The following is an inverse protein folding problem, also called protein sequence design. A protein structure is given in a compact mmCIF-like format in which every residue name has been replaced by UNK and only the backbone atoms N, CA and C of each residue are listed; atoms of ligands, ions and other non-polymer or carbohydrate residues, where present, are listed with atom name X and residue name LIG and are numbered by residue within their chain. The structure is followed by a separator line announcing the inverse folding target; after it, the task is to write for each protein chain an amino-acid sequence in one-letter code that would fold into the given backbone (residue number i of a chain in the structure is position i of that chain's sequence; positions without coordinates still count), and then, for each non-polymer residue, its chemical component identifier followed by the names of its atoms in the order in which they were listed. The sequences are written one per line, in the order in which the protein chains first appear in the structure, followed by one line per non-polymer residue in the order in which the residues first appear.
data_IF_466509729074
#
_entry.id   IF_466509729074
#
_cell.length_a   1.000
_cell.length_b   1.000
_cell.length_c   1.000
_cell.angle_alpha   90.00
_cell.angle_beta   90.00
_cell.angle_gamma   90.00
#
_symmetry.space_group_name_H-M   'P 1'
#
loop_
_entity.id
_entity.type
_entity.pdbx_description
1 polymer ?
#
# COMPACT_ATOMS: atom_id res chain seq x y z
N UNK A 1 -25.55 35.79 -0.67
CA UNK A 1 -25.70 35.54 0.49
C UNK A 1 -25.90 33.98 0.81
N UNK A 2 -25.77 33.37 1.62
CA UNK A 2 -25.82 31.40 1.95
C UNK A 2 -26.47 32.03 3.16
N UNK A 3 -27.84 31.44 2.98
CA UNK A 3 -28.38 31.40 3.89
C UNK A 3 -28.15 30.40 5.20
N UNK A 4 -27.76 30.78 6.66
CA UNK A 4 -27.39 29.77 7.43
C UNK A 4 -28.37 29.03 8.13
N UNK A 5 -28.99 27.83 7.90
CA UNK A 5 -29.78 27.33 7.98
C UNK A 5 -29.68 26.79 9.51
N UNK A 6 -30.83 26.90 10.08
CA UNK A 6 -31.38 26.73 11.70
C UNK A 6 -30.54 25.95 12.33
N UNK A 7 -29.60 26.28 13.35
CA UNK A 7 -29.24 25.13 14.19
C UNK A 7 -29.61 23.73 14.48
N UNK A 8 -31.19 23.88 14.62
CA UNK A 8 -32.17 22.59 14.34
C UNK A 8 -31.89 21.91 13.30
N UNK A 9 -31.97 22.36 12.09
CA UNK A 9 -31.97 21.81 10.75
C UNK A 9 -30.49 20.98 10.58
N UNK A 10 -29.47 21.80 11.07
CA UNK A 10 -27.98 20.93 10.86
C UNK A 10 -28.01 19.89 11.44
N UNK A 11 -28.74 20.14 13.19
CA UNK A 11 -28.48 19.18 14.04
C UNK A 11 -29.51 17.78 13.02
N UNK A 12 -30.90 18.26 12.67
CA UNK A 12 -31.43 16.71 12.36
C UNK A 12 -30.93 16.38 11.52
N UNK A 13 -29.83 17.21 10.24
CA UNK A 13 -29.13 16.97 9.69
C UNK A 13 -28.39 15.79 9.27
N UNK A 14 -27.43 16.41 10.65
CA UNK A 14 -26.82 15.44 11.38
C UNK A 14 -26.84 13.91 12.38
N UNK A 15 -28.15 14.28 12.80
CA UNK A 15 -28.91 12.61 12.98
C UNK A 15 -29.07 11.94 12.08
N UNK A 16 -29.79 12.37 10.89
CA UNK A 16 -30.37 11.68 9.74
C UNK A 16 -28.98 10.90 9.11
N UNK A 17 -27.90 11.43 8.85
CA UNK A 17 -27.01 11.02 8.62
C UNK A 17 -25.76 10.11 8.93
N UNK A 18 -25.75 10.56 10.72
CA UNK A 18 -25.08 9.67 11.31
C UNK A 18 -26.14 7.96 11.68
N UNK A 19 -27.48 7.97 11.63
CA UNK A 19 -28.32 6.84 11.76
C UNK A 19 -28.46 6.22 10.42
N UNK A 20 -27.42 6.92 9.29
CA UNK A 20 -27.56 5.81 7.82
C UNK A 20 -27.31 4.79 7.86
N UNK A 21 -27.60 4.05 7.57
CA UNK A 21 -26.88 2.42 7.57
C UNK A 21 -25.86 2.42 6.58
N UNK A 22 -26.02 2.88 5.44
CA UNK A 22 -24.81 2.84 4.33
C UNK A 22 -23.55 3.17 4.90
N UNK A 23 -23.80 4.22 5.68
CA UNK A 23 -22.34 4.80 6.65
C UNK A 23 -21.41 3.57 7.36
N UNK A 24 -22.09 2.18 8.07
CA UNK A 24 -21.81 1.81 8.95
C UNK A 24 -21.67 0.49 7.81
N UNK A 25 -22.28 0.03 7.10
CA UNK A 25 -22.14 -0.51 6.09
C UNK A 25 -20.72 -0.33 4.94
N UNK A 26 -20.27 1.06 4.71
CA UNK A 26 -18.99 1.29 4.38
C UNK A 26 -18.17 0.81 5.27
N UNK A 27 -18.38 1.50 6.46
CA UNK A 27 -16.88 1.19 7.71
C UNK A 27 -16.92 -0.08 7.61
N UNK A 28 -17.11 -0.95 7.61
CA UNK A 28 -17.73 -3.00 7.33
C UNK A 28 -16.45 -3.17 6.11
N UNK A 29 -17.01 -2.37 4.95
CA UNK A 29 -16.19 -2.24 4.16
C UNK A 29 -14.64 -1.90 3.86
N UNK A 30 -14.69 -0.89 4.71
CA UNK A 30 -12.88 -0.06 4.99
C UNK A 30 -12.09 -1.33 5.99
N UNK A 31 -13.06 -2.16 6.97
CA UNK A 31 -12.70 -3.03 7.81
C UNK A 31 -11.79 -3.89 7.20
N UNK A 32 -12.87 -4.45 6.22
CA UNK A 32 -12.51 -5.64 5.18
C UNK A 32 -11.57 -4.90 4.32
N UNK A 33 -11.27 -3.89 3.59
CA UNK A 33 -10.25 -3.53 3.11
C UNK A 33 -8.96 -3.81 3.56
N UNK A 34 -8.98 -3.35 4.69
CA UNK A 34 -7.35 -3.16 5.80
C UNK A 34 -7.23 -4.72 6.15
N UNK A 35 -7.80 -5.45 6.07
CA UNK A 35 -8.05 -6.93 6.41
C UNK A 35 -7.54 -7.57 5.26
N UNK A 36 -7.97 -7.04 4.02
CA UNK A 36 -7.05 -7.44 3.03
C UNK A 36 -6.07 -6.87 2.03
N UNK A 37 -5.71 -6.04 2.54
CA UNK A 37 -4.45 -4.98 2.14
C UNK A 37 -3.54 -5.52 3.17
N UNK A 38 -4.09 -5.68 4.25
CA UNK A 38 -2.79 -5.58 5.38
C UNK A 38 -3.00 -7.01 6.36
N UNK A 39 -3.91 -7.64 7.19
CA UNK A 39 -4.04 -8.56 8.22
C UNK A 39 -3.49 -9.94 7.31
N UNK A 40 -4.46 -10.05 6.10
CA UNK A 40 -3.84 -11.32 5.19
C UNK A 40 -2.75 -11.18 4.69
N UNK A 41 -2.54 -10.28 4.06
CA UNK A 41 -1.91 -9.95 3.09
C UNK A 41 0.22 -10.21 3.65
N UNK A 42 -0.01 -9.49 5.22
CA UNK A 42 1.27 -9.94 6.32
C UNK A 42 1.78 -10.74 6.66
N UNK A 43 0.53 -11.94 6.62
CA UNK A 43 0.26 -13.43 6.83
C UNK A 43 1.49 -13.86 6.03
N UNK A 44 1.45 -13.89 4.77
CA UNK A 44 2.13 -13.99 3.65
C UNK A 44 3.57 -13.27 2.87
N UNK A 45 4.18 -12.64 3.95
CA UNK A 45 5.66 -11.96 3.79
C UNK A 45 6.13 -12.95 4.31
N UNK A 46 7.39 -12.72 3.88
CA UNK A 46 8.63 -13.40 4.72
C UNK A 46 9.72 -12.94 4.90
N UNK A 47 9.27 -12.41 6.70
CA UNK A 47 10.10 -11.30 7.27
C UNK A 47 11.29 -12.21 7.72
N UNK A 48 12.37 -11.73 7.80
CA UNK A 48 13.98 -11.92 9.02
C UNK A 48 13.48 -11.05 10.64
N UNK A 49 14.49 -11.71 10.64
CA UNK A 49 14.29 -11.50 12.25
C UNK A 49 14.38 -9.62 12.74
N UNK A 50 13.24 -9.26 13.73
CA UNK A 50 13.40 -7.97 14.53
C UNK A 50 12.52 -6.98 13.24
N UNK A 51 12.26 -7.25 12.80
CA UNK A 51 11.42 -6.60 11.49
C UNK A 51 10.40 -5.51 12.07
N UNK A 52 10.64 -4.15 11.66
CA UNK A 52 9.61 -3.13 12.73
C UNK A 52 8.88 -2.83 11.43
N UNK A 53 7.23 -3.32 11.48
CA UNK A 53 6.32 -3.02 10.52
C UNK A 53 5.29 -2.57 11.31
N UNK A 54 4.98 -0.93 10.43
CA UNK A 54 3.68 -0.10 10.93
C UNK A 54 2.57 -0.89 10.62
N UNK A 55 1.74 -0.72 11.29
CA UNK A 55 0.21 -1.96 11.44
C UNK A 55 -1.18 -1.17 10.13
N UNK A 56 -0.09 -0.55 9.29
CA UNK A 56 -0.90 0.09 8.49
C UNK A 56 -0.21 0.34 6.69
N UNK A 57 0.73 -0.35 6.91
CA UNK A 57 1.15 -1.02 5.60
C UNK A 57 0.64 -1.69 4.40
N UNK A 58 0.51 -0.85 3.25
CA UNK A 58 -0.68 -1.76 2.11
C UNK A 58 0.18 -2.87 1.61
N UNK A 59 -0.48 -4.09 1.49
CA UNK A 59 0.79 -5.49 0.69
C UNK A 59 -0.68 -5.78 -0.23
N UNK A 60 0.43 -6.10 -1.44
CA UNK A 60 -0.45 -6.80 -2.40
C UNK A 60 0.73 -8.00 -3.13
N UNK A 61 -0.22 -9.34 -2.74
CA UNK A 61 0.75 -10.05 -3.37
C UNK A 61 1.76 -10.49 -2.07
N UNK A 62 1.37 -10.88 -0.74
CA UNK A 62 2.03 -10.88 0.31
C UNK A 62 3.45 -12.24 0.34
N UNK A 63 2.86 -13.22 -0.39
CA UNK A 63 3.35 -14.18 -0.71
C UNK A 63 4.98 -13.93 -1.34
N UNK A 64 5.25 -12.61 -2.41
CA UNK A 64 6.25 -12.55 -3.21
C UNK A 64 6.80 -11.05 -2.74
N UNK A 65 6.78 -11.04 -1.21
CA UNK A 65 7.55 -10.02 -0.88
C UNK A 65 8.15 -10.40 0.38
N UNK A 66 9.45 -10.54 0.59
CA UNK A 66 10.41 -10.60 1.43
C UNK A 66 10.96 -9.51 1.75
N UNK A 67 11.53 -9.98 3.22
CA UNK A 67 12.00 -8.28 4.28
C UNK A 67 13.23 -9.31 5.33
N UNK A 68 14.10 -8.78 5.03
CA UNK A 68 15.59 -8.92 5.86
C UNK A 68 15.43 -8.17 6.74
N UNK A 69 16.46 -9.01 7.34
CA UNK A 69 16.37 -8.52 9.36
C UNK A 69 16.53 -7.04 9.78
N UNK A 70 15.89 -6.92 11.16
CA UNK A 70 16.20 -5.53 11.21
C UNK A 70 15.64 -4.09 10.18
N UNK A 71 15.29 -4.55 9.27
CA UNK A 71 14.43 -3.81 8.08
C UNK A 71 13.24 -2.89 8.87
N UNK A 72 12.86 -1.59 8.97
CA UNK A 72 11.89 -0.80 9.20
C UNK A 72 10.99 -0.13 8.31
N UNK A 73 9.72 -0.56 8.34
CA UNK A 73 8.68 -0.12 7.24
C UNK A 73 7.86 1.15 7.95
N UNK A 74 8.29 2.38 7.29
CA UNK A 74 7.43 3.12 7.74
C UNK A 74 6.05 3.26 7.60
N UNK A 75 5.23 4.11 8.45
CA UNK A 75 3.73 4.21 8.24
C UNK A 75 3.40 4.62 6.20
N UNK A 76 1.64 4.03 6.28
CA UNK A 76 1.51 3.55 4.92
C UNK A 76 2.38 3.42 3.59
N UNK A 77 3.35 2.38 3.91
CA UNK A 77 4.03 2.21 2.53
C UNK A 77 2.97 1.27 2.17
N UNK A 78 3.36 1.10 0.78
CA UNK A 78 2.71 0.69 -0.31
C UNK A 78 3.74 -0.85 -0.60
N UNK A 79 3.87 -2.26 -0.22
CA UNK A 79 4.53 -3.01 -1.10
C UNK A 79 3.49 -4.29 -1.82
N UNK A 80 3.78 -3.48 -3.23
CA UNK A 80 2.46 -4.04 -4.23
C UNK A 80 3.43 -4.58 -5.10
N UNK A 81 3.71 -6.17 -4.48
CA UNK A 81 4.25 -7.35 -5.65
C UNK A 81 3.20 -7.67 -6.78
N UNK A 82 4.18 -8.51 -7.71
CA UNK A 82 2.77 -8.82 -8.86
C UNK A 82 2.10 -9.59 -8.80
N UNK A 83 1.34 -9.41 -9.68
CA UNK A 83 0.10 -10.98 -9.43
C UNK A 83 0.53 -12.08 -9.85
N UNK A 84 1.18 -12.29 -10.90
CA UNK A 84 1.83 -13.21 -11.59
C UNK A 84 3.23 -13.96 -11.12
N UNK A 85 4.58 -12.61 -11.14
CA UNK A 85 5.79 -13.22 -11.06
C UNK A 85 7.12 -12.26 -10.43
N UNK A 86 6.57 -11.21 -10.69
CA UNK A 86 7.49 -9.96 -9.50
C UNK A 86 6.98 -9.94 -8.21
N UNK A 87 8.37 -9.38 -7.80
CA UNK A 87 8.33 -9.65 -6.55
C UNK A 87 9.10 -8.03 -5.64
N UNK A 88 8.48 -8.27 -4.53
CA UNK A 88 9.11 -7.23 -4.00
C UNK A 88 10.26 -7.34 -2.56
N UNK A 89 11.85 -7.24 -2.76
CA UNK A 89 12.65 -7.72 -1.97
C UNK A 89 13.44 -6.75 -1.57
N UNK A 90 13.33 -6.87 -0.12
CA UNK A 90 13.70 -5.59 0.85
C UNK A 90 15.14 -6.21 1.69
N UNK A 91 16.11 -5.89 1.60
CA UNK A 91 17.33 -6.27 2.30
C UNK A 91 17.21 -5.92 3.72
N UNK A 92 18.35 -6.60 4.26
CA UNK A 92 18.65 -6.26 6.30
C UNK A 92 19.15 -4.65 6.56
N UNK A 93 18.42 -4.32 7.16
CA UNK A 93 18.44 -2.52 7.88
C UNK A 93 18.15 -1.75 6.73
N UNK A 94 17.54 -2.83 5.86
CA UNK A 94 16.52 -1.33 5.31
C UNK A 94 15.77 -0.57 5.77
N UNK A 95 15.53 1.16 5.79
CA UNK A 95 14.35 1.58 6.11
C UNK A 95 13.97 2.41 5.45
N UNK A 96 12.54 2.31 5.90
CA UNK A 96 11.62 3.18 4.59
C UNK A 96 11.06 4.24 5.59
N UNK A 97 10.64 5.49 5.40
CA UNK A 97 10.41 6.60 5.97
C UNK A 97 8.60 6.47 4.89
N UNK A 98 7.58 7.07 6.19
CA UNK A 98 6.55 7.33 5.66
C UNK A 98 5.66 7.23 4.16
N UNK A 99 4.90 6.24 3.62
CA UNK A 99 4.46 6.82 2.38
C UNK A 99 5.30 5.98 1.58
N UNK A 100 6.42 5.55 1.62
CA UNK A 100 7.26 4.76 0.47
C UNK A 100 6.28 3.64 -0.47
N UNK A 101 6.26 4.06 -1.61
CA UNK A 101 5.50 3.30 -2.94
C UNK A 101 6.68 1.87 -3.28
N UNK A 102 6.40 0.71 -3.34
CA UNK A 102 7.09 -0.17 -4.34
C UNK A 102 6.33 -0.98 -4.98
N UNK A 103 6.02 -0.84 -6.12
CA UNK A 103 5.52 -1.78 -7.08
C UNK A 103 6.68 -2.54 -8.53
N UNK A 104 5.88 -3.90 -8.29
CA UNK A 104 6.55 -5.04 -8.95
C UNK A 104 5.77 -5.01 -10.39
N UNK A 105 4.99 -4.30 -10.58
CA UNK A 105 3.84 -4.34 -11.82
C UNK A 105 3.46 -3.48 -12.42
N UNK A 106 3.68 -3.17 -13.87
CA UNK A 106 3.56 -1.56 -14.71
C UNK A 106 2.38 -2.44 -15.81
N UNK A 107 2.24 -1.28 -16.33
CA UNK A 107 1.24 -2.13 -17.62
C UNK A 107 2.05 -1.49 -18.83
N UNK A 108 1.72 -2.39 -19.84
CA UNK A 108 2.45 -1.82 -21.08
C UNK A 108 2.50 -0.27 -21.75
N UNK A 109 3.18 -0.01 -22.60
CA UNK A 109 2.95 1.54 -23.22
C UNK A 109 3.04 1.32 -25.01
N UNK A 110 2.33 0.62 -25.46
CA UNK A 110 1.55 -0.10 -26.50
C UNK A 110 0.88 1.71 -27.14
N UNK A 111 1.35 2.43 -28.02
CA UNK A 111 0.73 3.39 -28.54
C UNK A 111 -0.62 3.06 -29.63
N UNK A 112 -1.92 3.79 -28.76
CA UNK A 112 -3.01 3.38 -29.48
C UNK A 112 -4.07 2.63 -28.77
N UNK A 113 -3.25 1.84 -27.78
CA UNK A 113 -4.03 0.84 -26.53
C UNK A 113 -4.01 1.96 -25.47
N UNK A 114 -5.75 1.75 -25.30
CA UNK A 114 -5.73 2.58 -23.28
C UNK A 114 -5.08 1.65 -22.29
N UNK A 115 -4.06 2.17 -21.67
CA UNK A 115 -3.96 1.68 -19.96
C UNK A 115 -4.57 0.55 -19.55
N UNK A 116 -6.04 0.60 -19.30
CA UNK A 116 -7.13 -0.29 -19.15
C UNK A 116 -6.52 -1.51 -20.06
N UNK A 117 -6.47 -1.64 -20.87
CA UNK A 117 -6.42 -3.19 -22.13
C UNK A 117 -4.96 -3.18 -22.31
N UNK A 118 -4.08 -2.64 -21.77
CA UNK A 118 -2.68 -2.73 -22.06
C UNK A 118 -2.17 -4.57 -21.15
N UNK A 119 -1.06 -5.29 -21.43
CA UNK A 119 -0.66 -6.41 -20.77
C UNK A 119 -0.11 -5.89 -19.62
N UNK A 120 -0.48 -6.51 -18.62
CA UNK A 120 1.06 -6.40 -17.02
C UNK A 120 2.29 -6.67 -17.47
N UNK A 121 2.66 -5.58 -17.40
CA UNK A 121 4.35 -6.31 -17.09
C UNK A 121 4.90 -6.38 -15.54
N UNK A 122 5.35 -7.42 -15.55
CA UNK A 122 6.08 -7.54 -14.27
C UNK A 122 7.41 -7.61 -14.07
N UNK A 123 7.99 -6.94 -12.87
CA UNK A 123 9.48 -7.28 -12.91
C UNK A 123 9.75 -6.89 -11.32
N UNK A 124 10.60 -7.74 -10.99
CA UNK A 124 11.54 -7.69 -9.22
C UNK A 124 11.88 -5.95 -9.06
N UNK A 125 11.31 -5.70 -7.70
CA UNK A 125 12.05 -4.47 -7.50
C UNK A 125 12.68 -5.09 -6.15
N UNK A 126 14.27 -4.94 -5.70
CA UNK A 126 14.91 -4.72 -4.88
C UNK A 126 15.89 -3.75 -4.38
N UNK A 127 15.32 -3.82 -3.21
CA UNK A 127 16.18 -2.42 -2.17
C UNK A 127 16.90 -3.65 -1.48
N UNK A 128 18.21 -2.63 -1.54
CA UNK A 128 19.35 -3.57 -0.91
C UNK A 128 19.50 -3.49 0.24
N UNK A 129 20.82 -4.11 1.27
CA UNK A 129 21.12 -4.11 2.45
C UNK A 129 21.38 -2.61 2.88
N UNK A 130 20.98 -1.96 4.28
CA UNK A 130 21.18 -0.52 4.62
C UNK A 130 20.63 0.87 3.96
N UNK A 131 19.76 0.60 2.76
CA UNK A 131 19.45 1.60 2.24
C UNK A 131 18.07 2.01 3.34
N UNK A 132 17.97 3.58 3.03
CA UNK A 132 17.62 4.64 3.38
C UNK A 132 16.38 5.12 2.05
N UNK A 133 15.55 4.69 2.24
CA UNK A 133 14.15 5.54 1.30
C UNK A 133 13.62 6.53 2.22
N UNK A 134 13.54 7.76 1.97
CA UNK A 134 13.03 8.66 2.57
C UNK A 134 11.42 8.64 2.03
N UNK A 135 10.82 9.42 2.97
CA UNK A 135 9.06 10.05 2.53
C UNK A 135 8.92 9.72 1.24
N UNK A 136 7.70 8.96 0.65
CA UNK A 136 7.07 9.14 -0.29
C UNK A 136 8.01 9.12 -1.74
N UNK A 137 9.11 8.13 -1.61
CA UNK A 137 9.82 7.65 -2.41
C UNK A 137 9.03 6.71 -3.11
N UNK A 138 8.65 6.10 -4.74
CA UNK A 138 8.38 5.44 -5.30
C UNK A 138 9.38 4.67 -6.08
N UNK A 139 9.43 3.43 -6.33
CA UNK A 139 10.16 2.31 -7.19
C UNK A 139 9.39 1.75 -7.70
N UNK A 140 9.67 1.98 -9.15
CA UNK A 140 8.97 1.15 -10.07
C UNK A 140 9.33 -0.57 -10.54
N UNK A 141 8.68 -1.37 -10.98
CA UNK A 141 8.93 -2.19 -11.58
C UNK A 141 10.42 -2.78 -12.07
N UNK A 142 10.96 -3.67 -12.13
CA UNK A 142 12.24 -3.87 -12.51
C UNK A 142 13.68 -3.11 -11.95
N UNK A 143 13.63 -2.16 -11.19
CA UNK A 143 14.18 -1.48 -10.25
C UNK A 143 15.10 -2.44 -9.35
N UNK A 144 16.67 -2.38 -9.61
CA UNK A 144 17.46 -2.16 -7.90
C UNK A 144 18.07 -1.22 -7.29
N UNK A 145 17.51 -0.74 -6.12
CA UNK A 145 18.54 0.19 -5.36
C UNK A 145 19.75 -1.16 -4.35
N UNK A 146 20.81 -0.28 -4.99
CA UNK A 146 21.92 -1.23 -4.26
C UNK A 146 22.33 -1.24 -3.00
N UNK A 147 23.04 -2.30 -2.41
CA UNK A 147 23.47 -1.31 -0.71
C UNK A 147 23.89 -0.23 -0.68
N UNK A 148 24.12 0.66 0.83
CA UNK A 148 24.24 1.85 0.63
C UNK A 148 22.93 2.67 1.73
#
# INVERSE_FOLDING_TARGET
MRAGGNLVERIGKAVTSALDPRVYAHGVKLLHYFNYTHVSQKRLVTMGSEVRFAPNVSITNGERVTIGDRAAIGARCHLWAGNSSGRVIIGEEALFGPEVFLTASNYGTDPGTPPMYQPTVEADVVVGRGVWLGARVMVMAGVTVGDG
#
